data_IF_067913468509
#
_entry.id   IF_067913468509
#
_cell.length_a   1.000
_cell.length_b   1.000
_cell.length_c   1.000
_cell.angle_alpha   90.00
_cell.angle_beta   90.00
_cell.angle_gamma   90.00
#
_symmetry.space_group_name_H-M   'P 1'
#
loop_
_entity.id
_entity.type
_entity.pdbx_description
1 polymer ?
#
# COMPACT_ATOMS: atom_id res chain seq x y z
N UNK A 1 15.24 -10.99 3.07
CA UNK A 1 15.78 -10.63 2.33
C UNK A 1 15.63 -8.73 2.86
N UNK A 2 17.14 -8.28 3.28
CA UNK A 2 16.65 -6.97 3.85
C UNK A 2 16.75 -5.75 2.79
N UNK A 3 15.67 -5.25 2.96
CA UNK A 3 15.56 -4.17 2.00
C UNK A 3 16.56 -2.52 2.30
N UNK A 4 17.09 -2.69 1.67
CA UNK A 4 18.34 -1.27 1.90
C UNK A 4 17.35 -0.14 1.12
N UNK A 5 17.46 0.88 2.05
CA UNK A 5 16.98 1.95 1.41
C UNK A 5 18.12 3.04 1.44
N UNK A 6 17.94 3.52 0.44
CA UNK A 6 18.66 4.87 -0.34
C UNK A 6 17.90 5.99 -0.35
N UNK A 7 18.48 7.27 0.53
CA UNK A 7 18.77 8.61 0.42
C UNK A 7 19.42 9.15 -0.80
N UNK A 8 18.90 9.94 -1.67
CA UNK A 8 19.47 10.69 -2.81
C UNK A 8 18.71 12.13 -2.96
N UNK A 9 19.91 13.03 -3.60
CA UNK A 9 19.85 14.31 -3.60
C UNK A 9 18.43 14.76 -4.38
N UNK A 10 17.56 15.08 -5.01
CA UNK A 10 16.61 15.02 -6.41
C UNK A 10 16.34 16.27 -6.20
N UNK A 11 16.89 17.17 -7.41
CA UNK A 11 16.37 18.71 -7.64
C UNK A 11 14.94 18.82 -8.71
N UNK A 12 13.90 19.19 -7.92
CA UNK A 12 13.01 19.51 -8.65
C UNK A 12 12.76 21.11 -8.12
N UNK A 13 11.83 21.66 -9.65
CA UNK A 13 11.85 22.88 -8.99
C UNK A 13 12.51 23.96 -8.66
N UNK A 14 13.91 23.87 -9.02
CA UNK A 14 14.87 24.72 -8.16
C UNK A 14 15.45 24.50 -7.04
N UNK A 15 14.46 23.35 -5.92
CA UNK A 15 14.86 22.81 -4.68
C UNK A 15 15.20 21.96 -4.68
N UNK A 16 16.71 21.85 -3.87
CA UNK A 16 17.49 20.65 -3.62
C UNK A 16 16.51 19.67 -2.54
N UNK A 17 15.81 18.64 -2.74
CA UNK A 17 14.87 17.42 -1.57
C UNK A 17 15.81 16.18 -1.67
N UNK A 18 15.57 15.79 -0.47
CA UNK A 18 16.33 14.13 -0.15
C UNK A 18 14.88 13.21 -0.29
N UNK A 19 15.23 12.56 -1.39
CA UNK A 19 14.33 11.49 -2.03
C UNK A 19 15.05 10.38 -1.56
N UNK A 20 13.68 9.41 -1.55
CA UNK A 20 14.16 7.91 -1.13
C UNK A 20 13.88 7.16 -1.31
N UNK A 21 14.70 5.91 -2.28
CA UNK A 21 14.16 4.97 -3.07
C UNK A 21 14.13 3.52 -2.51
N UNK A 22 13.54 2.67 -2.47
CA UNK A 22 14.08 1.63 -2.35
C UNK A 22 14.90 0.63 -3.04
N UNK A 23 15.85 -0.15 -2.51
CA UNK A 23 17.00 -0.32 -3.78
C UNK A 23 16.84 -1.96 -3.48
N UNK A 24 16.57 -2.93 -4.15
CA UNK A 24 16.73 -4.49 -3.92
C UNK A 24 17.95 -4.72 -4.12
N UNK A 25 18.67 -5.85 -3.62
CA UNK A 25 19.85 -6.38 -3.50
C UNK A 25 20.35 -6.71 -4.87
N UNK A 26 19.64 -6.98 -5.64
CA UNK A 26 19.85 -7.66 -7.39
C UNK A 26 20.03 -6.81 -8.23
N UNK A 27 19.53 -5.56 -8.07
CA UNK A 27 19.78 -4.67 -8.82
C UNK A 27 20.82 -3.76 -9.06
N UNK A 28 21.99 -4.65 -9.14
CA UNK A 28 23.73 -3.92 -8.36
C UNK A 28 23.99 -2.58 -9.03
N UNK A 29 23.80 -1.66 -7.89
CA UNK A 29 24.07 -0.24 -8.38
C UNK A 29 23.55 0.58 -6.66
N UNK A 30 23.67 -0.07 -5.63
CA UNK A 30 24.02 1.17 -4.71
C UNK A 30 25.27 1.79 -4.35
N UNK A 31 25.70 2.37 -5.31
CA UNK A 31 26.71 3.64 -5.45
C UNK A 31 26.78 3.89 -4.36
N UNK A 32 28.36 3.96 -3.40
CA UNK A 32 28.10 4.94 -2.30
C UNK A 32 27.96 6.25 -2.47
N UNK A 33 28.26 6.91 -3.67
CA UNK A 33 28.35 8.04 -3.89
C UNK A 33 27.46 8.72 -4.08
N UNK A 34 26.00 7.85 -3.91
CA UNK A 34 24.48 8.28 -4.61
C UNK A 34 23.55 7.99 -3.03
N UNK A 35 23.67 7.24 -2.67
CA UNK A 35 23.36 6.54 -1.05
C UNK A 35 23.74 6.51 0.14
N UNK A 36 23.33 7.35 1.02
CA UNK A 36 23.86 7.25 2.29
C UNK A 36 23.21 6.12 2.69
N UNK A 37 23.37 4.59 3.59
CA UNK A 37 22.98 3.66 3.73
C UNK A 37 23.68 3.59 5.32
N UNK A 38 23.71 4.61 6.32
CA UNK A 38 24.14 5.24 7.43
C UNK A 38 23.11 5.99 8.06
N UNK A 39 21.86 6.41 6.78
CA UNK A 39 21.11 7.38 7.87
C UNK A 39 19.98 6.58 8.16
N UNK A 40 18.81 6.89 9.39
CA UNK A 40 18.16 6.09 10.05
C UNK A 40 16.86 6.32 8.71
N UNK A 41 16.41 5.25 8.63
CA UNK A 41 15.01 5.28 7.97
C UNK A 41 13.82 6.50 8.52
N UNK A 42 13.13 7.04 7.28
CA UNK A 42 12.46 8.14 7.64
C UNK A 42 11.28 7.48 8.54
N UNK A 43 10.99 8.25 9.26
CA UNK A 43 9.56 7.85 9.86
C UNK A 43 8.50 8.54 9.28
N UNK A 44 8.36 7.83 8.19
CA UNK A 44 6.92 7.84 7.53
C UNK A 44 5.82 8.26 8.40
N UNK A 45 5.08 9.55 9.17
CA UNK A 45 3.86 9.97 9.18
C UNK A 45 2.84 9.33 8.59
N UNK A 46 2.68 7.75 8.74
CA UNK A 46 1.09 7.55 7.78
C UNK A 46 0.13 8.11 8.33
N UNK A 47 -0.24 9.19 7.93
CA UNK A 47 -1.91 9.43 8.76
C UNK A 47 -3.02 8.81 8.28
N UNK A 48 -2.73 8.16 7.11
CA UNK A 48 -3.97 6.72 6.90
C UNK A 48 -3.81 5.62 7.24
N UNK A 49 -3.58 5.38 8.24
CA UNK A 49 -3.44 4.09 8.91
C UNK A 49 -5.18 2.94 9.23
N UNK A 50 -5.11 1.97 8.40
CA UNK A 50 -6.47 1.48 8.64
C UNK A 50 -6.08 0.30 9.68
N UNK A 51 -6.92 0.70 10.73
CA UNK A 51 -6.75 -0.12 12.27
C UNK A 51 -7.94 -0.60 11.94
N UNK A 52 -7.79 -1.78 11.69
CA UNK A 52 -9.45 -2.72 11.92
C UNK A 52 -9.40 -3.64 13.28
N UNK A 53 -10.38 -4.03 13.53
CA UNK A 53 -10.60 -4.93 14.69
C UNK A 53 -10.14 -6.53 14.11
N UNK A 54 -9.58 -7.17 14.95
CA UNK A 54 -8.84 -8.05 14.85
C UNK A 54 -9.91 -9.29 14.18
N UNK A 55 -10.75 -8.95 14.23
CA UNK A 55 -11.59 -10.35 14.40
C UNK A 55 -12.49 -9.87 13.06
N UNK A 56 -11.98 -8.60 12.28
CA UNK A 56 -12.46 -8.37 10.82
C UNK A 56 -11.49 -8.93 10.00
N UNK A 57 -10.57 -8.70 10.41
CA UNK A 57 -9.32 -8.82 9.25
C UNK A 57 -9.21 -10.74 9.63
N UNK A 58 -9.37 -11.17 10.62
CA UNK A 58 -9.26 -12.83 10.16
C UNK A 58 -10.48 -13.02 9.57
N UNK A 59 -11.57 -12.56 9.66
CA UNK A 59 -12.55 -12.62 8.66
C UNK A 59 -11.83 -12.84 6.85
N UNK A 60 -11.39 -11.59 6.77
CA UNK A 60 -11.04 -11.03 5.45
C UNK A 60 -9.38 -12.21 4.83
N UNK A 61 -8.81 -12.50 6.03
CA UNK A 61 -7.94 -13.40 6.26
C UNK A 61 -8.50 -15.06 5.59
N UNK A 62 -9.32 -15.10 6.08
CA UNK A 62 -10.14 -16.62 5.81
C UNK A 62 -10.53 -16.65 4.26
N UNK A 63 -10.92 -15.37 4.01
CA UNK A 63 -11.43 -15.14 2.42
C UNK A 63 -10.23 -15.48 1.74
N UNK A 64 -9.38 -14.57 1.51
CA UNK A 64 -8.40 -13.95 0.43
C UNK A 64 -7.20 -14.22 0.80
N UNK A 65 -6.68 -15.25 1.74
CA UNK A 65 -5.01 -15.62 1.95
C UNK A 65 -5.02 -16.84 1.16
N UNK A 66 -5.73 -17.75 0.41
CA UNK A 66 -5.58 -18.94 -0.36
C UNK A 66 -5.52 -18.31 -1.64
N UNK A 67 -5.41 -16.61 -2.16
CA UNK A 67 -6.24 -15.95 -3.40
C UNK A 67 -4.14 -15.35 -3.31
N UNK A 68 -3.87 -14.87 -1.96
CA UNK A 68 -2.67 -14.04 -2.03
C UNK A 68 -1.92 -14.01 -1.35
N UNK A 69 -1.70 -15.72 -0.63
CA UNK A 69 -0.48 -15.90 -0.11
C UNK A 69 0.55 -15.62 -0.33
N UNK A 70 0.84 -15.87 -1.73
CA UNK A 70 1.98 -16.16 -2.45
C UNK A 70 2.56 -14.66 -2.78
N UNK A 71 1.96 -13.42 -2.60
CA UNK A 71 2.37 -11.99 -2.52
C UNK A 71 2.69 -11.42 -1.22
N UNK A 72 1.99 -12.09 -0.51
CA UNK A 72 1.76 -11.17 1.36
C UNK A 72 1.78 -12.63 2.32
N UNK A 73 3.09 -13.07 2.42
CA UNK A 73 3.60 -14.19 3.56
C UNK A 73 3.04 -13.97 5.09
N UNK A 74 3.20 -12.38 5.44
CA UNK A 74 2.39 -12.72 7.18
C UNK A 74 2.47 -10.67 7.54
N UNK A 75 1.50 -11.08 8.41
CA UNK A 75 0.50 -9.73 9.25
C UNK A 75 0.74 -8.29 7.99
N UNK A 76 -0.31 -9.19 7.64
CA UNK A 76 -1.14 -7.99 6.91
C UNK A 76 -2.68 -7.41 6.88
N UNK A 77 -3.09 -6.19 6.85
CA UNK A 77 -4.71 -5.48 6.72
C UNK A 77 -5.00 -6.95 5.51
N UNK A 78 -5.66 -7.90 5.90
CA UNK A 78 -6.06 -8.70 4.61
C UNK A 78 -7.45 -7.99 4.02
N UNK A 79 -8.49 -7.30 4.70
CA UNK A 79 -9.48 -6.25 4.06
C UNK A 79 -8.68 -5.20 3.53
N UNK A 80 -7.67 -4.90 3.60
CA UNK A 80 -7.41 -3.95 2.73
C UNK A 80 -6.79 -4.54 1.11
N UNK A 81 -5.91 -5.62 1.41
CA UNK A 81 -5.75 -6.93 0.31
C UNK A 81 -6.79 -7.15 -0.52
N UNK A 82 -7.90 -7.58 0.07
CA UNK A 82 -9.07 -7.91 -1.45
C UNK A 82 -9.96 -6.89 -1.64
N UNK A 83 -9.77 -5.45 -0.96
CA UNK A 83 -10.18 -4.11 -1.07
C UNK A 83 -9.43 -3.74 -2.61
N UNK A 84 -8.03 -3.28 -2.23
CA UNK A 84 -7.41 -3.22 -3.36
C UNK A 84 -7.32 -3.78 -4.85
N UNK A 85 -7.40 -5.27 -4.30
CA UNK A 85 -7.48 -6.26 -5.73
C UNK A 85 -8.84 -5.68 -6.20
N UNK A 86 -9.94 -5.45 -5.95
CA UNK A 86 -11.14 -5.29 -6.23
C UNK A 86 -11.18 -4.06 -7.03
N UNK A 87 -10.36 -2.98 -6.90
CA UNK A 87 -10.09 -1.87 -7.49
C UNK A 87 -8.59 -2.06 -8.48
N UNK A 88 -8.06 -3.27 -8.37
CA UNK A 88 -7.00 -3.37 -9.53
C UNK A 88 -7.55 -4.77 -10.34
N UNK A 89 -8.53 -5.30 -10.07
CA UNK A 89 -9.42 -5.82 -11.21
C UNK A 89 -10.16 -4.89 -12.25
N UNK A 90 -10.34 -3.84 -11.44
CA UNK A 90 -11.49 -2.82 -11.91
C UNK A 90 -10.83 -1.12 -12.80
N UNK A 91 -9.38 -1.40 -12.68
CA UNK A 91 -8.86 -0.13 -12.54
C UNK A 91 -9.11 0.71 -14.29
N UNK A 92 -9.94 0.55 -15.15
CA UNK A 92 -10.44 1.03 -15.91
C UNK A 92 -11.93 1.86 -15.85
N UNK A 93 -12.80 1.04 -14.92
CA UNK A 93 -14.19 1.86 -14.19
C UNK A 93 -14.13 2.84 -13.76
N UNK A 94 -12.74 3.44 -13.42
CA UNK A 94 -12.70 4.70 -12.67
C UNK A 94 -13.48 5.29 -11.61
N UNK A 95 -13.67 4.56 -10.78
CA UNK A 95 -14.96 3.75 -9.52
C UNK A 95 -13.85 4.51 -8.39
N UNK A 96 -14.47 5.82 -7.49
CA UNK A 96 -14.30 5.67 -6.46
C UNK A 96 -14.02 4.55 -5.18
N UNK A 97 -13.24 5.04 -4.46
CA UNK A 97 -12.23 4.00 -3.68
C UNK A 97 -13.99 3.18 -2.69
N UNK A 98 -14.16 4.45 -1.92
CA UNK A 98 -16.16 3.73 -1.56
C UNK A 98 -17.06 3.24 -2.30
N UNK A 99 -16.73 3.02 -4.04
CA UNK A 99 -17.88 2.51 -4.19
C UNK A 99 -16.78 0.74 -4.40
N UNK A 100 -15.58 1.13 -4.59
CA UNK A 100 -14.69 -0.49 -4.65
C UNK A 100 -14.67 -1.21 -2.90
N UNK A 101 -15.34 -0.05 -2.04
CA UNK A 101 -14.89 -0.75 -0.58
C UNK A 101 -16.74 -1.64 -0.80
N UNK A 102 -17.56 -1.07 -0.90
CA UNK A 102 -18.63 -1.41 -1.57
C UNK A 102 -19.37 -2.83 -2.39
N UNK A 103 -17.95 -2.85 -3.69
CA UNK A 103 -18.39 -3.90 -4.14
C UNK A 103 -17.51 -4.95 -3.50
N UNK A 104 -16.64 -4.87 -2.98
CA UNK A 104 -15.63 -5.65 -2.29
C UNK A 104 -16.40 -6.64 -1.25
N UNK A 105 -17.12 -5.72 -0.25
CA UNK A 105 -17.90 -5.73 0.68
C UNK A 105 -19.26 -7.16 0.27
N UNK A 106 -19.56 -6.74 -0.76
CA UNK A 106 -20.37 -7.43 -1.31
C UNK A 106 -19.88 -9.16 -1.28
N UNK A 107 -18.70 -9.31 -2.06
CA UNK A 107 -17.53 -10.42 -2.14
C UNK A 107 -17.41 -11.34 -0.91
N UNK A 108 -17.37 -10.35 0.24
CA UNK A 108 -16.63 -11.04 1.68
C UNK A 108 -15.42 -10.78 1.68
N UNK A 109 -14.48 -9.72 0.49
CA UNK A 109 -13.23 -9.46 0.30
C UNK A 109 -12.60 -8.07 1.77
N UNK A 110 -13.84 -7.58 2.11
CA UNK A 110 -13.43 -6.41 2.88
C UNK A 110 -14.69 -6.37 3.48
N UNK A 111 -14.70 -4.97 4.45
CA UNK A 111 -15.45 -5.09 5.84
C UNK A 111 -16.36 -3.71 4.62
N UNK A 112 -18.00 -3.61 4.72
CA UNK A 112 -18.68 -2.56 4.29
C UNK A 112 -18.35 -1.40 4.53
N UNK A 113 -18.54 0.00 3.80
CA UNK A 113 -18.45 0.64 4.38
C UNK A 113 -18.93 1.58 5.66
N UNK A 114 -20.24 1.00 5.58
CA UNK A 114 -21.07 1.54 7.03
C UNK A 114 -20.42 0.46 8.07
N UNK A 115 -19.20 -0.55 8.31
CA UNK A 115 -19.47 -1.17 9.48
C UNK A 115 -17.73 -0.45 9.49
N UNK A 116 -16.84 -0.27 8.64
CA UNK A 116 -15.58 0.39 8.62
C UNK A 116 -15.40 1.24 7.79
N UNK A 117 -15.57 2.65 7.34
CA UNK A 117 -15.21 3.07 6.10
C UNK A 117 -13.84 3.91 6.22
N UNK A 118 -12.92 3.27 4.89
CA UNK A 118 -11.53 3.38 4.26
C UNK A 118 -11.43 4.02 3.29
N UNK A 119 -10.74 5.05 3.76
CA UNK A 119 -10.57 5.94 2.10
C UNK A 119 -8.87 6.41 2.29
N UNK A 120 -8.25 5.55 1.68
CA UNK A 120 -6.90 4.93 1.57
C UNK A 120 -6.12 5.98 0.34
N UNK A 121 -6.65 7.26 -0.15
CA UNK A 121 -6.28 8.12 -0.88
C UNK A 121 -6.79 9.20 -0.79
N UNK A 122 -5.57 10.37 -0.74
CA UNK A 122 -6.75 11.89 0.14
C UNK A 122 -7.45 12.19 -1.71
N UNK A 123 -7.22 12.04 -2.41
CA UNK A 123 -8.25 11.80 -3.49
C UNK A 123 -9.33 10.63 -3.74
N UNK A 124 -9.91 10.06 -3.17
CA UNK A 124 -10.81 8.91 -3.04
C UNK A 124 -11.17 8.32 -4.21
N UNK A 125 -11.46 9.99 -5.14
CA UNK A 125 -12.69 9.62 -6.67
C UNK A 125 -12.23 8.60 -7.57
N UNK A 126 -10.19 8.40 -7.05
CA UNK A 126 -9.94 7.79 -8.18
C UNK A 126 -9.15 6.32 -8.02
N UNK A 127 -9.63 5.15 -8.27
CA UNK A 127 -8.42 4.21 -7.62
C UNK A 127 -7.30 3.88 -8.70
N UNK A 128 -6.12 4.57 -7.98
CA UNK A 128 -5.14 4.44 -8.64
C UNK A 128 -4.61 5.15 -9.80
N UNK A 129 -3.78 5.59 -10.55
CA UNK A 129 -3.55 6.82 -11.48
C UNK A 129 -2.37 5.57 -12.56
N UNK A 130 -3.07 5.20 -13.86
CA UNK A 130 -1.93 4.49 -14.07
C UNK A 130 -0.98 4.83 -14.56
#
# INVERSE_FOLDING_TARGET
AVVAWCAYTKVAYGSVEVAWSRVWPQDGMARPEFCNTSLPMPRMNFSRVWRLDPSLNAKCEHKDRHQFSWQYPHDRNWCWIGYKAMCHAHLKAHHSWHHFQEMAARFGNTVSPAADRFDPLEDPEVCDRP
#
